data_IF_438051992856
#
_entry.id   IF_438051992856
#
_cell.length_a   1.000
_cell.length_b   1.000
_cell.length_c   1.000
_cell.angle_alpha   90.00
_cell.angle_beta   90.00
_cell.angle_gamma   90.00
#
_symmetry.space_group_name_H-M   'P 1'
#
loop_
_entity.id
_entity.type
_entity.pdbx_description
1 polymer ?
#
# COMPACT_ATOMS: atom_id res chain seq x y z
N UNK A 1 -9.74 -4.04 1.77
CA UNK A 1 -9.22 -4.91 2.25
C UNK A 1 -8.28 -5.62 1.28
N UNK A 2 -7.34 -6.48 1.72
CA UNK A 2 -6.44 -7.72 0.42
C UNK A 2 -6.79 -8.90 0.83
N UNK A 3 -7.57 -9.42 -0.34
CA UNK A 3 -8.19 -10.46 0.01
C UNK A 3 -7.49 -11.81 -0.78
N UNK A 4 -6.48 -13.10 -0.34
CA UNK A 4 -5.99 -13.78 -0.38
C UNK A 4 -6.40 -15.28 -0.45
N UNK A 5 -6.88 -16.10 -1.71
CA UNK A 5 -7.26 -17.27 -1.13
C UNK A 5 -6.07 -18.16 -0.71
N UNK A 6 -6.83 -18.84 0.17
CA UNK A 6 -5.91 -20.02 1.03
C UNK A 6 -6.01 -21.16 1.14
N UNK A 7 -6.87 -21.87 0.14
CA UNK A 7 -7.30 -23.30 -0.04
C UNK A 7 -9.04 -23.24 0.28
N UNK A 8 -8.91 -23.85 2.06
CA UNK A 8 -10.00 -23.71 2.82
C UNK A 8 -10.13 -22.33 3.63
N UNK A 9 -9.79 -21.63 3.52
CA UNK A 9 -10.13 -20.24 4.44
C UNK A 9 -9.38 -18.50 3.23
N UNK A 10 -10.45 -17.85 3.57
CA UNK A 10 -9.50 -16.57 2.94
C UNK A 10 -8.44 -15.61 3.95
N UNK A 11 -7.64 -15.59 3.29
CA UNK A 11 -6.49 -14.84 3.92
C UNK A 11 -6.60 -13.49 3.71
N UNK A 12 -7.18 -12.38 4.93
CA UNK A 12 -7.74 -11.20 4.61
C UNK A 12 -6.64 -10.06 5.91
N UNK A 13 -5.77 -9.10 4.93
CA UNK A 13 -5.34 -8.61 5.39
C UNK A 13 -6.10 -6.34 5.27
N UNK A 14 -6.26 -5.88 6.24
CA UNK A 14 -6.85 -4.49 6.53
C UNK A 14 -5.57 -3.49 5.12
N UNK A 15 -6.12 -2.58 4.81
CA UNK A 15 -5.48 -1.39 4.46
C UNK A 15 -4.87 -0.76 5.35
N UNK A 16 -5.44 -0.70 6.46
CA UNK A 16 -4.61 0.23 7.37
C UNK A 16 -3.23 -1.07 8.12
N UNK A 17 -3.83 -2.51 7.97
CA UNK A 17 -2.29 -3.14 8.31
C UNK A 17 -1.28 -2.94 7.42
N UNK A 18 -1.29 -3.23 6.06
CA UNK A 18 -0.15 -2.98 5.24
C UNK A 18 0.52 -1.54 5.16
N UNK A 19 -0.62 -0.63 5.28
CA UNK A 19 0.03 0.72 5.32
C UNK A 19 1.09 0.56 6.93
N UNK A 20 0.95 0.04 7.74
CA UNK A 20 1.24 -0.31 8.70
C UNK A 20 2.88 -0.81 8.57
N UNK A 21 2.87 -1.72 7.66
CA UNK A 21 4.40 -2.66 7.05
C UNK A 21 4.90 -2.01 6.21
N UNK A 22 4.15 -1.07 5.19
CA UNK A 22 5.03 0.17 4.31
C UNK A 22 5.48 1.40 5.31
N UNK A 23 5.00 1.55 6.40
CA UNK A 23 5.50 2.72 7.37
C UNK A 23 6.87 1.99 8.03
N UNK A 24 6.88 0.35 8.32
CA UNK A 24 8.31 -0.16 8.77
C UNK A 24 8.98 -0.40 8.18
N UNK A 25 8.64 -0.77 6.33
CA UNK A 25 9.28 -0.37 5.41
C UNK A 25 10.47 0.79 5.19
N UNK A 26 9.61 1.93 5.42
CA UNK A 26 10.36 3.32 5.34
C UNK A 26 11.07 3.77 6.18
N UNK A 27 10.44 3.41 7.13
CA UNK A 27 11.68 3.52 8.93
C UNK A 27 13.08 2.67 8.41
N UNK A 28 12.99 1.62 8.41
CA UNK A 28 14.53 0.71 7.87
C UNK A 28 15.03 0.97 6.15
N UNK A 29 14.27 1.57 5.37
CA UNK A 29 14.56 1.89 4.32
C UNK A 29 16.24 3.21 4.63
N UNK A 30 16.90 2.65 3.37
CA UNK A 30 17.97 3.46 2.64
C UNK A 30 19.29 3.06 3.89
N UNK A 31 19.60 1.49 2.96
CA UNK A 31 20.74 0.52 2.68
C UNK A 31 21.75 1.26 1.74
N UNK A 32 22.86 0.85 1.96
CA UNK A 32 24.12 1.45 1.09
C UNK A 32 23.31 1.07 -0.90
N UNK A 33 23.80 2.28 -1.19
CA UNK A 33 23.27 2.48 -2.29
C UNK A 33 21.91 3.10 -3.15
N UNK A 34 20.87 3.07 -2.55
CA UNK A 34 19.87 3.55 -1.71
C UNK A 34 19.73 4.62 -1.49
N UNK A 35 17.93 5.86 -1.77
CA UNK A 35 17.76 6.49 -1.70
C UNK A 35 17.25 7.01 -0.20
N UNK A 36 17.78 7.43 0.83
CA UNK A 36 17.05 7.17 2.36
C UNK A 36 16.28 8.05 2.38
N UNK A 37 14.48 7.85 3.51
CA UNK A 37 13.94 8.80 2.92
C UNK A 37 14.25 10.20 4.04
N UNK A 38 13.16 11.93 3.36
CA UNK A 38 13.88 12.67 3.80
C UNK A 38 12.87 13.72 3.83
N UNK A 39 11.87 14.22 4.76
CA UNK A 39 12.52 13.67 6.16
C UNK A 39 11.68 12.38 6.41
N UNK A 40 12.70 12.06 6.98
CA UNK A 40 12.13 10.98 7.75
C UNK A 40 10.99 10.12 8.54
N UNK A 41 10.72 10.70 9.03
CA UNK A 41 9.86 10.85 10.30
C UNK A 41 8.04 11.12 9.41
N UNK A 42 8.09 12.23 8.25
CA UNK A 42 7.25 12.28 7.47
C UNK A 42 6.87 11.19 6.48
N UNK A 43 7.94 10.97 6.13
CA UNK A 43 8.05 10.09 4.76
C UNK A 43 7.46 8.79 5.56
N UNK A 44 7.81 8.26 6.78
CA UNK A 44 7.17 7.12 7.64
C UNK A 44 5.83 7.25 7.58
N UNK A 45 5.46 8.37 8.16
CA UNK A 45 4.06 8.53 8.53
C UNK A 45 3.36 8.18 7.70
N UNK A 46 3.53 8.83 6.45
CA UNK A 46 3.29 8.96 5.46
C UNK A 46 2.67 7.36 4.52
N UNK A 47 3.51 6.51 4.77
CA UNK A 47 3.52 5.20 4.45
C UNK A 47 2.55 4.49 5.69
N UNK A 48 2.56 4.67 7.38
CA UNK A 48 1.29 4.58 8.03
C UNK A 48 0.77 4.79 7.87
N UNK A 49 0.11 5.76 6.88
CA UNK A 49 -1.38 6.62 7.02
C UNK A 49 -1.79 6.63 5.64
N UNK A 50 -1.30 6.39 4.78
CA UNK A 50 -1.74 6.37 3.49
C UNK A 50 -3.20 5.52 2.62
N UNK A 51 -3.43 4.67 3.94
CA UNK A 51 -4.73 4.28 3.83
C UNK A 51 -5.62 4.14 5.03
N UNK A 52 -5.72 5.57 5.32
CA UNK A 52 -6.51 5.57 6.36
C UNK A 52 -8.08 5.70 6.25
N UNK A 53 -8.37 6.56 5.33
CA UNK A 53 -9.75 6.77 4.34
C UNK A 53 -10.42 5.30 4.69
N UNK A 54 -9.44 4.13 4.42
CA UNK A 54 -10.04 2.28 4.43
C UNK A 54 -10.84 2.40 5.90
N UNK A 55 -10.36 2.75 6.77
CA UNK A 55 -9.97 2.59 8.32
C UNK A 55 -12.10 2.43 8.43
N UNK A 56 -12.70 3.02 7.51
CA UNK A 56 -14.53 3.50 7.99
C UNK A 56 -15.00 2.08 7.14
N UNK A 57 -14.25 2.03 5.87
CA UNK A 57 -15.00 0.98 5.22
C UNK A 57 -14.87 -0.14 5.38
N UNK A 58 -13.59 -0.38 6.23
CA UNK A 58 -13.10 -1.75 6.68
C UNK A 58 -14.13 -2.00 7.66
N UNK A 59 -15.13 -1.09 8.35
CA UNK A 59 -15.70 -1.55 9.41
C UNK A 59 -16.81 -2.30 8.94
N UNK A 60 -17.13 -2.45 7.62
CA UNK A 60 -18.25 -2.81 7.07
C UNK A 60 -18.03 -3.60 5.76
N UNK A 61 -17.20 -4.14 5.77
CA UNK A 61 -16.54 -5.09 4.29
C UNK A 61 -18.39 -5.63 3.66
N UNK A 62 -17.84 -5.99 2.94
CA UNK A 62 -19.21 -6.66 1.61
C UNK A 62 -18.24 -7.88 1.05
N UNK A 63 -19.59 -8.69 0.72
CA UNK A 63 -19.16 -9.95 -0.10
C UNK A 63 -19.32 -9.36 -1.51
N UNK A 64 -18.17 -9.89 -2.22
CA UNK A 64 -18.42 -10.07 -4.07
C UNK A 64 -20.03 -10.53 -4.50
N UNK A 65 -20.36 -9.51 -5.33
CA UNK A 65 -22.14 -10.18 -5.29
C UNK A 65 -22.15 -11.57 -6.36
N UNK A 66 -20.85 -11.55 -7.16
CA UNK A 66 -20.97 -12.74 -8.56
C UNK A 66 -20.25 -14.11 -7.45
N UNK A 67 -19.21 -14.00 -6.58
CA UNK A 67 -18.45 -15.08 -6.21
C UNK A 67 -18.84 -15.26 -4.77
N UNK A 68 -19.09 -14.78 -4.08
CA UNK A 68 -19.75 -14.69 -2.47
C UNK A 68 -18.50 -14.50 -1.30
N UNK A 69 -16.96 -14.40 -2.45
CA UNK A 69 -16.17 -14.25 -1.80
C UNK A 69 -16.34 -13.09 -0.43
N UNK A 70 -14.77 -12.36 0.32
CA UNK A 70 -14.77 -11.40 0.49
C UNK A 70 -14.71 -10.53 -0.31
N UNK A 71 -14.98 -9.30 -0.52
CA UNK A 71 -14.80 -8.24 -1.58
C UNK A 71 -13.28 -7.61 -1.19
N UNK A 72 -12.94 -7.61 -2.60
CA UNK A 72 -11.24 -7.40 -2.60
C UNK A 72 -11.30 -5.63 -2.89
N UNK A 73 -10.25 -5.04 -1.90
CA UNK A 73 -10.09 -3.04 -2.55
C UNK A 73 -10.08 -2.86 -3.90
N UNK A 74 -9.86 -4.22 -4.92
CA UNK A 74 -10.09 -4.03 -6.18
C UNK A 74 -11.25 -3.77 -6.56
N UNK A 75 -12.34 -4.45 -6.13
CA UNK A 75 -13.57 -4.41 -6.50
C UNK A 75 -14.69 -3.37 -5.68
N UNK A 76 -14.12 -2.27 -4.84
CA UNK A 76 -14.36 -1.43 -4.30
C UNK A 76 -14.90 -0.02 -5.29
N UNK A 77 -16.05 0.63 -5.61
CA UNK A 77 -16.40 1.11 -6.13
C UNK A 77 -15.71 2.27 -6.10
N UNK A 78 -15.06 2.94 -7.57
CA UNK A 78 -14.16 4.45 -7.34
C UNK A 78 -15.09 5.88 -6.81
N UNK A 79 -16.37 5.96 -6.88
CA UNK A 79 -16.84 7.16 -6.26
C UNK A 79 -16.70 6.76 -4.55
N UNK A 80 -16.89 5.43 -4.35
CA UNK A 80 -16.45 5.21 -2.75
C UNK A 80 -14.71 5.67 -2.21
N UNK A 81 -13.86 5.30 -3.24
CA UNK A 81 -12.29 5.35 -2.80
C UNK A 81 -12.16 6.83 -2.88
N UNK A 82 -12.70 7.63 -3.46
CA UNK A 82 -12.99 9.15 -3.99
C UNK A 82 -13.24 10.16 -2.66
N UNK A 83 -14.42 9.35 -2.29
CA UNK A 83 -14.72 10.23 -1.12
C UNK A 83 -14.07 10.01 0.43
N UNK A 84 -13.60 8.57 0.68
CA UNK A 84 -12.76 8.43 1.94
C UNK A 84 -11.40 8.59 1.78
N UNK A 85 -10.87 8.92 0.75
CA UNK A 85 -9.33 8.90 0.03
C UNK A 85 -8.81 10.51 0.35
N UNK A 86 -10.05 11.72 -0.32
CA UNK A 86 -9.95 12.96 0.48
C UNK A 86 -9.99 13.17 2.01
N UNK A 87 -10.82 12.18 2.80
CA UNK A 87 -10.83 12.54 4.16
C UNK A 87 -9.33 12.16 4.83
N UNK A 88 -8.92 11.24 3.84
CA UNK A 88 -7.45 10.79 4.43
C UNK A 88 -6.63 11.30 3.99
N UNK A 89 -6.60 12.22 3.68
CA UNK A 89 -5.65 13.28 2.83
C UNK A 89 -5.81 14.28 4.09
N UNK A 90 -6.73 14.94 4.10
CA UNK A 90 -7.21 15.97 5.21
C UNK A 90 -6.45 15.45 6.27
N UNK A 91 -7.10 14.38 7.64
CA UNK A 91 -6.43 14.23 8.78
C UNK A 91 -4.91 14.06 8.84
N UNK A 92 -4.36 13.71 7.40
CA UNK A 92 -2.92 13.78 7.34
C UNK A 92 -2.02 14.72 7.32
N UNK A 93 -2.52 15.60 6.24
CA UNK A 93 -2.64 17.11 6.29
C UNK A 93 -2.33 17.87 7.88
N UNK A 94 -3.45 17.86 8.02
CA UNK A 94 -3.48 18.27 10.08
C UNK A 94 -2.36 18.11 10.62
N UNK A 95 -2.44 16.55 10.61
CA UNK A 95 -1.02 16.44 11.06
C UNK A 95 0.29 16.50 11.21
N UNK A 96 0.30 16.31 9.65
CA UNK A 96 1.92 16.75 9.05
C UNK A 96 1.73 16.88 7.65
N UNK A 97 2.19 18.06 7.40
CA UNK A 97 1.86 18.85 6.30
C UNK A 97 2.70 17.69 4.89
N UNK A 98 4.20 17.66 5.23
CA UNK A 98 4.98 17.07 4.26
C UNK A 98 4.16 15.39 4.01
N UNK A 99 3.77 14.57 5.05
CA UNK A 99 3.39 13.35 4.74
C UNK A 99 2.31 13.40 4.60
N UNK A 100 0.64 14.36 4.77
CA UNK A 100 -0.28 14.81 3.62
C UNK A 100 0.15 15.17 2.48
N UNK A 101 1.26 16.01 1.71
CA UNK A 101 1.58 15.95 0.51
C UNK A 101 1.98 14.85 0.48
N UNK A 102 2.71 14.02 0.16
CA UNK A 102 2.64 12.46 -0.10
C UNK A 102 1.38 11.59 -0.13
N UNK A 103 1.08 11.36 0.93
CA UNK A 103 -0.22 11.00 0.80
C UNK A 103 -1.07 11.45 -0.21
N UNK A 104 -1.64 12.93 -0.92
CA UNK A 104 -2.28 13.13 -1.68
C UNK A 104 -1.67 12.74 -2.96
N UNK A 105 -0.06 12.44 -3.05
CA UNK A 105 0.27 12.38 -4.66
C UNK A 105 -0.22 11.07 -4.30
N UNK A 106 0.12 10.07 -3.02
CA UNK A 106 -0.35 8.61 -4.00
C UNK A 106 -1.62 8.53 -4.01
N UNK A 107 -2.80 9.14 -3.90
CA UNK A 107 -4.21 9.28 -3.90
C UNK A 107 -4.21 9.63 -5.79
N UNK A 108 -3.86 10.50 -5.96
CA UNK A 108 -4.15 11.46 -7.35
C UNK A 108 -3.16 10.03 -8.08
N UNK A 109 -2.11 9.83 -7.67
CA UNK A 109 -1.35 8.89 -8.25
C UNK A 109 -1.67 7.66 -8.62
N UNK A 110 -2.67 6.84 -7.91
CA UNK A 110 -3.10 5.67 -8.86
C UNK A 110 -4.08 5.79 -9.76
N UNK A 111 -5.00 7.00 -9.71
CA UNK A 111 -5.51 7.55 -11.08
C UNK A 111 -4.50 7.96 -12.36
N UNK A 112 -3.43 8.55 -12.05
CA UNK A 112 -1.98 9.07 -12.65
C UNK A 112 -1.17 8.10 -13.09
N UNK A 113 -1.19 6.75 -12.78
CA UNK A 113 -0.48 6.20 -13.32
C UNK A 113 0.68 6.37 -12.35
N UNK A 114 0.97 6.87 -10.98
CA UNK A 114 2.26 6.93 -10.55
C UNK A 114 3.29 8.17 -10.73
N UNK A 115 2.11 9.06 -11.63
CA UNK A 115 2.83 9.40 -11.96
C UNK A 115 3.75 9.39 -13.14
N UNK A 116 4.17 8.04 -13.51
CA UNK A 116 5.40 7.68 -14.13
C UNK A 116 6.77 7.74 -13.31
N UNK A 117 6.73 7.73 -12.17
CA UNK A 117 8.19 7.39 -11.28
C UNK A 117 8.33 5.70 -10.67
N UNK A 118 7.03 5.18 -11.13
CA UNK A 118 7.23 3.40 -10.94
C UNK A 118 6.48 2.97 -11.63
N UNK A 119 6.45 1.84 -12.31
CA UNK A 119 5.62 0.76 -13.30
C UNK A 119 4.46 1.21 -12.51
N UNK A 120 3.31 1.63 -13.39
CA UNK A 120 1.83 1.30 -13.28
C UNK A 120 1.18 0.73 -14.26
N UNK A 121 0.09 -0.43 -13.93
CA UNK A 121 -0.88 -0.45 -15.22
C UNK A 121 -1.87 0.72 -15.18
N UNK A 122 -2.70 0.98 -16.72
CA UNK A 122 -3.73 2.06 -17.00
C UNK A 122 -5.48 0.85 -15.80
N UNK A 123 -5.58 1.45 -15.10
CA UNK A 123 -6.95 1.78 -14.37
C UNK A 123 -7.93 2.44 -15.54
N UNK A 124 -8.79 1.25 -15.95
CA UNK A 124 -9.51 1.43 -17.30
C UNK A 124 -10.82 1.88 -16.29
N UNK A 125 -11.55 3.05 -16.82
CA UNK A 125 -13.14 3.84 -15.57
C UNK A 125 -13.71 4.01 -17.42
N UNK A 126 -15.15 3.72 -16.80
CA UNK A 126 -15.79 3.97 -17.75
C UNK A 126 -16.15 5.98 -18.22
N UNK A 127 -16.51 6.70 -18.92
CA UNK A 127 -15.69 7.90 -19.04
C UNK A 127 -16.41 9.16 -18.38
N UNK A 128 -17.80 8.38 -17.50
CA UNK A 128 -18.27 9.35 -16.64
C UNK A 128 -17.26 9.07 -14.97
N UNK A 129 -16.68 7.71 -14.54
CA UNK A 129 -16.05 7.42 -13.66
C UNK A 129 -14.72 8.17 -13.32
N UNK A 130 -14.23 7.89 -14.75
CA UNK A 130 -13.18 8.79 -15.07
C UNK A 130 -13.13 10.59 -15.11
N UNK A 131 -13.70 10.86 -15.26
CA UNK A 131 -14.11 12.67 -15.37
C UNK A 131 -14.07 12.99 -14.07
N UNK A 132 -15.02 12.29 -12.95
CA UNK A 132 -14.91 12.16 -11.67
C UNK A 132 -13.39 12.24 -10.66
N UNK A 133 -13.12 10.65 -11.42
CA UNK A 133 -11.13 10.87 -11.03
C UNK A 133 -10.83 12.24 -11.46
N UNK A 134 -10.44 12.48 -12.47
CA UNK A 134 -9.50 13.21 -13.05
C UNK A 134 -10.14 14.79 -12.11
N UNK A 135 -11.30 15.27 -11.69
CA UNK A 135 -11.47 16.73 -11.06
C UNK A 135 -10.85 16.27 -9.60
N UNK A 136 -10.65 15.23 -9.39
CA UNK A 136 -10.48 14.59 -7.79
C UNK A 136 -9.25 14.82 -7.86
N UNK A 137 -8.23 14.72 -9.20
CA UNK A 137 -6.58 14.85 -8.77
C UNK A 137 -6.46 16.11 -9.63
N UNK A 138 -7.41 17.11 -9.99
CA UNK A 138 -6.84 18.31 -10.57
C UNK A 138 -6.72 18.96 -8.85
N UNK A 139 -7.65 18.39 -8.15
CA UNK A 139 -7.73 19.63 -6.81
C UNK A 139 -6.52 18.62 -5.83
N UNK A 140 -6.12 17.64 -6.00
CA UNK A 140 -5.15 17.50 -5.25
C UNK A 140 -3.84 17.52 -5.82
N UNK A 141 -3.35 17.75 -6.95
CA UNK A 141 -2.28 18.27 -7.74
C UNK A 141 -2.22 19.96 -7.02
N UNK A 142 -3.52 20.75 -7.16
CA UNK A 142 -3.90 21.91 -6.70
C UNK A 142 -3.31 22.58 -5.38
N UNK A 143 -3.22 21.41 -4.16
CA UNK A 143 -3.38 21.13 -2.98
C UNK A 143 -1.88 20.51 -3.01
N UNK A 144 -1.43 19.68 -3.61
CA UNK A 144 0.04 19.75 -3.60
C UNK A 144 0.96 20.77 -3.95
N UNK A 145 0.49 21.11 -5.38
CA UNK A 145 1.32 22.72 -5.05
C UNK A 145 1.59 23.81 -4.74
N UNK A 146 0.32 23.78 -3.43
CA UNK A 146 0.60 24.51 -2.65
C UNK A 146 1.33 24.43 -1.60
N UNK A 147 1.09 23.08 -0.92
CA UNK A 147 2.23 22.23 0.22
C UNK A 147 3.27 22.35 -0.37
N UNK A 148 3.99 21.95 -0.77
CA UNK A 148 5.22 21.88 -1.38
C UNK A 148 5.76 23.45 -1.54
N UNK A 149 5.21 24.35 -2.01
CA UNK A 149 5.31 25.94 -1.90
C UNK A 149 5.66 26.22 -0.73
N UNK A 150 4.60 26.13 -0.34
CA UNK A 150 4.48 26.77 1.99
C UNK A 150 5.67 25.58 2.38
N UNK A 151 5.65 24.40 1.81
CA UNK A 151 6.84 23.84 2.84
C UNK A 151 8.50 24.11 2.10
N UNK A 152 8.49 24.67 1.06
CA UNK A 152 9.44 24.81 0.40
C UNK A 152 10.40 23.38 0.20
N UNK A 153 9.50 22.54 -0.37
CA UNK A 153 10.36 21.09 -0.56
C UNK A 153 10.87 21.07 -1.88
N UNK A 154 11.83 21.01 -2.62
CA UNK A 154 13.14 20.54 -3.34
C UNK A 154 11.74 19.63 -4.21
N UNK A 155 12.11 19.74 -5.57
CA UNK A 155 11.20 18.40 -6.51
C UNK A 155 11.56 17.48 -6.43
N UNK A 156 13.04 17.37 -6.70
CA UNK A 156 13.65 16.03 -6.43
C UNK A 156 13.54 15.73 -5.25
N UNK A 157 13.81 16.36 -4.40
CA UNK A 157 13.44 15.34 -3.03
C UNK A 157 11.97 14.44 -3.16
N UNK A 158 11.00 15.57 -3.40
CA UNK A 158 9.40 15.16 -3.22
C UNK A 158 9.09 13.94 -4.24
N UNK A 159 9.62 13.85 -5.48
CA UNK A 159 9.26 13.02 -6.24
C UNK A 159 10.21 11.25 -6.10
N UNK A 160 11.43 11.55 -4.79
CA UNK A 160 12.04 10.25 -4.33
C UNK A 160 11.36 10.11 -3.83
N UNK A 161 10.45 10.91 -2.48
CA UNK A 161 9.74 9.83 -1.20
C UNK A 161 8.58 9.79 -1.95
N UNK A 162 7.93 10.43 -3.03
CA UNK A 162 6.79 9.81 -3.02
C UNK A 162 7.33 8.22 -4.21
N UNK A 163 8.19 8.60 -4.66
CA UNK A 163 8.40 7.20 -5.83
C UNK A 163 8.94 6.06 -4.14
N UNK A 164 9.79 6.14 -3.24
CA UNK A 164 9.95 5.24 -2.31
C UNK A 164 8.30 4.97 -1.45
N UNK A 165 7.57 5.56 -1.00
CA UNK A 165 6.20 5.41 -0.47
C UNK A 165 5.12 4.65 -1.56
N UNK A 166 5.41 4.80 -2.99
CA UNK A 166 5.00 3.45 -3.89
C UNK A 166 5.79 2.41 -3.86
N UNK A 167 7.08 2.00 -3.86
CA UNK A 167 7.86 0.84 -3.64
C UNK A 167 7.27 0.38 -1.94
N UNK A 168 7.50 0.82 -1.02
CA UNK A 168 6.76 0.80 0.39
C UNK A 168 5.90 0.36 0.20
N UNK A 169 4.47 0.41 -0.70
CA UNK A 169 3.34 0.12 -1.02
C UNK A 169 3.36 -1.25 -1.79
N UNK A 170 4.13 -1.07 -2.72
CA UNK A 170 3.80 -2.52 -3.95
C UNK A 170 4.84 -3.80 -3.06
N UNK A 171 5.48 -3.11 -2.08
CA UNK A 171 6.24 -4.40 -1.59
C UNK A 171 5.44 -5.00 -0.42
N UNK A 172 4.88 -4.39 0.46
CA UNK A 172 3.74 -4.79 1.68
C UNK A 172 2.63 -5.23 1.01
N UNK A 173 1.79 -4.61 -0.51
CA UNK A 173 0.84 -5.31 -1.03
C UNK A 173 1.67 -7.03 -1.30
N UNK A 174 2.61 -6.33 -1.87
CA UNK A 174 3.09 -8.27 -2.33
C UNK A 174 3.66 -9.24 -1.44
N UNK A 175 3.61 -8.54 -0.25
CA UNK A 175 3.50 -9.44 1.38
C UNK A 175 2.00 -9.86 1.52
N UNK A 176 1.20 -9.07 1.38
CA UNK A 176 -0.14 -9.38 1.97
C UNK A 176 -0.76 -10.58 1.30
N UNK A 177 -0.41 -10.61 -0.34
CA UNK A 177 -1.52 -11.04 -1.70
C UNK A 177 -0.60 -12.02 -2.25
N UNK A 178 0.87 -11.80 -1.94
CA UNK A 178 2.05 -13.70 -2.34
C UNK A 178 1.00 -14.77 -1.59
N UNK A 179 1.72 -16.01 -1.53
CA UNK A 179 1.41 -17.27 -0.84
C UNK A 179 2.94 -17.37 -0.07
N UNK A 180 3.32 -16.43 0.57
CA UNK A 180 4.39 -16.48 1.15
C UNK A 180 4.70 -17.47 2.31
N UNK A 181 3.75 -18.39 2.99
CA UNK A 181 4.10 -19.39 3.96
C UNK A 181 4.12 -21.02 3.08
N UNK A 182 3.90 -21.23 1.89
CA UNK A 182 4.17 -22.03 1.04
C UNK A 182 4.92 -21.89 -0.18
N UNK A 183 5.97 -20.26 -0.50
CA UNK A 183 6.32 -19.90 -1.49
C UNK A 183 5.53 -20.38 -2.36
N UNK A 184 4.48 -20.32 -2.79
CA UNK A 184 3.39 -20.74 -3.95
C UNK A 184 3.57 -19.58 -4.44
N UNK A 185 2.60 -19.75 -5.87
CA UNK A 185 2.37 -18.66 -7.11
C UNK A 185 2.96 -16.97 -6.64
N UNK A 186 3.52 -16.20 -6.88
CA UNK A 186 3.26 -14.86 -6.88
C UNK A 186 4.27 -14.95 -5.54
N UNK A 187 4.90 -15.60 -5.11
CA UNK A 187 6.27 -15.55 -4.03
C UNK A 187 7.25 -14.60 -4.39
N UNK A 188 7.89 -14.83 -5.70
CA UNK A 188 8.77 -14.61 -6.68
C UNK A 188 8.40 -12.97 -6.82
N UNK A 189 9.13 -12.15 -7.41
CA UNK A 189 8.62 -10.96 -8.23
C UNK A 189 9.88 -10.01 -8.13
N UNK A 190 9.52 -8.21 -8.49
CA UNK A 190 10.70 -7.57 -8.14
C UNK A 190 9.56 -6.11 -8.18
N UNK A 191 10.89 -5.49 -7.75
CA UNK A 191 10.24 -3.97 -7.64
C UNK A 191 11.01 -3.48 -8.39
N UNK A 192 10.47 -2.41 -9.34
CA UNK A 192 11.15 -1.47 -10.41
C UNK A 192 11.36 -0.15 -10.41
N UNK A 193 12.59 0.58 -10.72
CA UNK A 193 12.77 1.83 -11.04
C UNK A 193 12.70 2.79 -9.36
N UNK A 194 13.29 1.63 -8.60
CA UNK A 194 13.54 1.69 -6.92
C UNK A 194 15.03 2.97 -7.32
N UNK A 195 14.10 4.15 -6.30
CA UNK A 195 15.33 5.09 -6.28
C UNK A 195 16.92 5.38 -5.28
N UNK A 196 17.56 5.06 -6.43
CA UNK A 196 19.10 4.87 -5.63
C UNK A 196 19.65 6.49 -5.10
N UNK A 197 20.57 6.07 -3.93
CA UNK A 197 20.97 7.35 -3.84
C UNK A 197 21.81 8.27 -4.51
N UNK A 198 22.30 8.08 -5.57
CA UNK A 198 23.10 8.80 -6.38
C UNK A 198 22.09 9.95 -7.92
N UNK A 199 20.51 9.10 -7.39
CA UNK A 199 19.29 9.96 -8.30
C UNK A 199 19.07 9.22 -9.27
N UNK A 200 19.35 8.17 -9.39
CA UNK A 200 19.70 6.83 -10.65
C UNK A 200 18.23 6.12 -10.21
N UNK A 201 17.87 4.83 -10.92
CA UNK A 201 17.40 3.46 -10.04
C UNK A 201 17.54 2.34 -10.77
N UNK A 202 17.21 1.43 -9.73
CA UNK A 202 17.57 0.22 -9.64
C UNK A 202 15.85 -0.75 -9.98
N UNK A 203 16.13 -2.04 -10.15
CA UNK A 203 15.57 -3.04 -9.99
C UNK A 203 15.30 -3.95 -8.85
N UNK A 204 15.01 -4.16 -7.82
CA UNK A 204 14.83 -5.00 -6.72
C UNK A 204 14.07 -6.83 -7.34
N UNK A 205 15.16 -7.26 -7.51
CA UNK A 205 14.58 -9.01 -7.47
C UNK A 205 13.88 -9.53 -5.85
N UNK A 206 12.78 -9.81 -5.74
CA UNK A 206 11.78 -10.34 -4.73
C UNK A 206 12.00 -11.94 -4.74
N UNK A 207 13.00 -12.94 -4.34
CA UNK A 207 12.71 -14.53 -4.34
C UNK A 207 12.45 -14.90 -2.94
N UNK A 208 11.90 -15.85 -2.71
CA UNK A 208 11.13 -17.22 -1.76
C UNK A 208 12.53 -17.51 -0.99
N UNK A 209 12.48 -18.00 0.58
CA UNK A 209 13.86 -18.33 0.75
C UNK A 209 13.02 -19.45 1.58
N UNK A 210 11.86 -19.59 1.84
CA UNK A 210 10.73 -20.19 3.01
C UNK A 210 9.87 -19.75 3.46
N UNK A 211 8.72 -20.21 4.32
CA UNK A 211 7.49 -19.54 5.19
C UNK A 211 8.14 -18.30 5.43
N UNK A 212 7.35 -17.02 4.79
CA UNK A 212 7.24 -15.69 5.80
C UNK A 212 8.71 -15.33 5.22
N UNK A 213 9.64 -15.58 4.89
CA UNK A 213 11.57 -15.85 4.19
C UNK A 213 11.39 -14.84 2.70
N UNK A 214 12.23 -13.85 2.26
CA UNK A 214 12.16 -13.18 1.23
C UNK A 214 13.60 -12.91 1.00
N UNK A 215 14.46 -12.77 0.48
CA UNK A 215 15.48 -12.18 -0.61
C UNK A 215 15.53 -10.93 -1.40
N UNK A 216 15.85 -9.93 -1.47
CA UNK A 216 15.95 -8.56 -1.93
C UNK A 216 17.14 -8.60 -2.37
N UNK A 217 17.29 -8.09 -3.54
CA UNK A 217 18.40 -8.17 -4.40
C UNK A 217 18.39 -7.13 -5.94
N UNK A 218 19.41 -5.99 -5.44
CA UNK A 218 19.88 -5.81 -4.30
C UNK A 218 19.08 -5.31 -3.23
N UNK A 219 20.09 -5.09 -2.06
CA UNK A 219 19.31 -5.18 -0.54
C UNK A 219 18.94 -3.57 -0.15
N UNK A 220 17.57 -2.67 -0.35
CA UNK A 220 17.85 -1.58 0.33
C UNK A 220 17.60 -1.21 1.69
N UNK A 221 17.75 -2.46 2.66
CA UNK A 221 17.59 -1.91 4.19
C UNK A 221 19.20 -2.13 4.81
N UNK A 222 19.35 -0.94 5.68
CA UNK A 222 19.96 -1.06 6.10
C UNK A 222 20.92 -2.24 7.67
N UNK A 223 19.31 -3.26 8.25
CA UNK A 223 20.02 -4.19 8.81
C UNK A 223 19.07 -5.46 7.78
N UNK A 224 20.60 -6.54 8.09
CA UNK A 224 20.10 -7.63 7.12
C UNK A 224 20.74 -9.26 8.36
N UNK A 225 19.70 -10.27 8.63
CA UNK A 225 17.62 -9.33 8.23
C UNK A 225 17.24 -8.87 8.72
N UNK A 226 16.21 -7.90 8.11
CA UNK A 226 15.40 -6.96 8.66
C UNK A 226 14.01 -7.94 9.06
N UNK A 227 13.53 -7.44 10.33
CA UNK A 227 12.48 -8.63 11.13
C UNK A 227 10.84 -7.26 10.91
N UNK A 228 10.12 -8.10 9.88
CA UNK A 228 8.88 -6.93 10.05
C UNK A 228 7.47 -7.60 10.82
N UNK A 229 6.97 -7.08 10.81
CA UNK A 229 5.53 -7.68 11.41
C UNK A 229 3.96 -7.41 10.56
N UNK A 230 3.07 -7.90 10.14
CA UNK A 230 1.77 -7.82 9.20
C UNK A 230 1.15 -8.49 10.32
N UNK A 231 -0.76 -7.69 10.38
CA UNK A 231 -1.57 -8.31 11.01
C UNK A 231 -2.35 -9.20 9.88
N UNK A 232 -2.51 -9.88 9.86
CA UNK A 232 -3.63 -10.80 8.96
C UNK A 232 -4.91 -11.73 9.62
N UNK A 233 -5.80 -11.98 9.16
CA UNK A 233 -6.94 -12.57 9.75
C UNK A 233 -7.48 -13.88 8.61
N UNK A 234 -7.39 -14.84 9.26
CA UNK A 234 -7.26 -16.17 8.49
C UNK A 234 -9.24 -16.80 8.10
N UNK A 235 -9.56 -16.57 7.73
CA UNK A 235 -11.73 -16.59 7.93
C UNK A 235 -11.90 -18.21 7.16
N UNK A 236 -12.23 -18.62 7.99
CA UNK A 236 -12.52 -20.28 7.07
C UNK A 236 -13.86 -20.41 5.92
N UNK A 237 -13.10 -21.24 4.78
CA UNK A 237 -14.36 -20.66 3.65
C UNK A 237 -15.73 -21.14 4.08
N UNK A 238 -16.89 -20.37 3.50
CA UNK A 238 -18.25 -21.20 3.61
C UNK A 238 -19.32 -20.05 2.94
N UNK A 239 -20.49 -20.49 2.33
CA UNK A 239 -21.28 -19.83 2.04
C UNK A 239 -21.91 -19.12 2.82
N UNK A 240 -21.54 -17.71 2.80
CA UNK A 240 -22.70 -16.76 3.43
C UNK A 240 -23.56 -16.12 2.66
N UNK A 241 -25.12 -16.33 3.55
CA UNK A 241 -26.01 -15.86 2.93
C UNK A 241 -25.96 -14.21 2.63
N UNK A 242 -25.36 -13.06 3.75
CA UNK A 242 -25.50 -11.60 3.67
C UNK A 242 -24.29 -11.63 3.87
N UNK A 243 -23.99 -10.23 3.78
CA UNK A 243 -22.70 -9.43 3.82
C UNK A 243 -22.62 -9.57 5.68
N UNK A 244 -24.05 -9.75 6.53
CA UNK A 244 -23.33 -9.45 7.59
C UNK A 244 -23.27 -11.07 8.39
N UNK A 245 -23.80 -12.06 8.17
CA UNK A 245 -22.88 -13.32 8.38
C UNK A 245 -21.96 -13.24 8.04
N UNK A 246 -21.11 -12.24 6.92
CA UNK A 246 -19.39 -12.26 6.52
C UNK A 246 -18.71 -11.81 7.55
N UNK A 247 -19.26 -10.72 8.26
CA UNK A 247 -18.97 -8.99 8.90
C UNK A 247 -18.83 -9.97 10.44
N UNK A 248 -19.83 -11.03 10.85
CA UNK A 248 -20.12 -11.29 11.94
C UNK A 248 -19.14 -12.71 12.35
N UNK A 249 -18.38 -13.67 11.63
CA UNK A 249 -17.42 -14.27 11.17
C UNK A 249 -15.90 -13.44 11.53
N UNK A 250 -15.99 -12.30 10.43
CA UNK A 250 -14.88 -11.75 10.33
C UNK A 250 -14.27 -11.03 11.92
N UNK A 251 -15.64 -10.64 12.71
CA UNK A 251 -15.47 -9.83 13.61
C UNK A 251 -15.00 -11.27 15.09
N UNK A 252 -15.45 -12.40 14.88
CA UNK A 252 -15.31 -13.28 15.53
C UNK A 252 -13.63 -13.91 15.72
N UNK A 253 -13.32 -14.01 14.28
CA UNK A 253 -11.74 -13.93 13.54
C UNK A 253 -10.68 -13.64 14.49
N UNK A 254 -9.77 -13.76 15.49
CA UNK A 254 -8.76 -13.21 16.03
C UNK A 254 -7.43 -12.72 14.91
N UNK A 255 -7.23 -11.32 14.81
CA UNK A 255 -5.79 -11.45 14.37
C UNK A 255 -5.03 -12.07 14.89
N UNK A 256 -3.85 -12.09 13.91
CA UNK A 256 -2.94 -12.90 13.69
C UNK A 256 -1.48 -12.47 13.22
N UNK A 257 -0.67 -11.97 14.23
CA UNK A 257 0.65 -11.54 13.30
C UNK A 257 1.70 -12.67 13.40
N UNK A 258 1.71 -12.28 11.83
CA UNK A 258 2.77 -13.04 11.41
C UNK A 258 4.25 -11.96 11.14
N UNK A 259 5.67 -12.84 11.01
CA UNK A 259 6.81 -11.90 11.13
C UNK A 259 7.38 -12.51 9.87
N UNK A 260 8.02 -11.20 9.37
CA UNK A 260 7.70 -11.29 7.83
C UNK A 260 9.22 -11.36 7.80
N UNK A 261 10.61 -12.03 7.27
CA UNK A 261 12.08 -11.83 7.36
C UNK A 261 12.66 -11.44 5.87
N UNK A 262 13.13 -9.85 5.59
CA UNK A 262 13.83 -9.41 4.15
C UNK A 262 15.45 -9.78 4.73
N UNK A 263 16.11 -10.42 3.79
CA UNK A 263 17.44 -10.65 3.75
C UNK A 263 18.35 -10.24 2.46
N UNK A 264 19.40 -10.36 2.30
CA UNK A 264 20.35 -10.49 0.91
C UNK A 264 20.66 -11.25 0.89
#
# INVERSE_FOLDING_TARGET
MLVRDDGDAWQLVLQTDHADLAGQLLAAWGGDGFAPPAPRASVVRAGLRHDDGWAVWEQSPRLDPDSGAPQSFLGVAVPVHLAFYRAGVEVVCDEDPYAGLLVSMHMSGLYRRRYGVVPAGEMRLDPELRARADLFCDQEEERQAALAARLEVDDAERWTNYALLQIADLLSLHCGLADLESGGPGAAGALRDVPTADGGRADVAISPLGPWRLRLDPYPFADSPLALSMVRRVVPKRAWPDDDAFRADLAATRPETVRIYLQA
#
